data_IF_510393514321
#
_entry.id   IF_510393514321
#
_cell.length_a   1.000
_cell.length_b   1.000
_cell.length_c   1.000
_cell.angle_alpha   90.00
_cell.angle_beta   90.00
_cell.angle_gamma   90.00
#
_symmetry.space_group_name_H-M   'P 1'
#
loop_
_entity.id
_entity.type
_entity.pdbx_description
1 polymer ?
#
# COMPACT_ATOMS: atom_id res chain seq x y z
N UNK A 1 1.79 44.73 -23.50
CA UNK A 1 3.41 45.51 -23.49
C UNK A 1 4.07 45.37 -22.09
N UNK A 2 4.96 44.53 -22.62
CA UNK A 2 5.99 43.92 -21.21
C UNK A 2 6.72 45.04 -20.11
N UNK A 3 5.67 45.33 -18.90
CA UNK A 3 5.55 45.80 -18.04
C UNK A 3 6.97 45.65 -17.24
N UNK A 4 7.70 44.43 -17.09
CA UNK A 4 8.67 43.93 -16.33
C UNK A 4 10.02 45.10 -17.32
N UNK A 5 9.94 44.58 -18.15
CA UNK A 5 10.51 45.63 -19.56
C UNK A 5 10.84 47.15 -19.11
N UNK A 6 9.67 47.05 -20.09
CA UNK A 6 9.89 49.20 -20.37
C UNK A 6 9.48 49.53 -18.76
N UNK A 7 9.49 49.31 -17.51
CA UNK A 7 9.52 49.90 -16.26
C UNK A 7 11.03 50.38 -16.31
N UNK A 8 11.56 49.32 -16.02
CA UNK A 8 13.41 49.48 -16.15
C UNK A 8 14.15 50.17 -17.17
N UNK A 9 13.63 50.46 -18.19
CA UNK A 9 14.30 51.27 -19.18
C UNK A 9 13.94 52.76 -18.94
N UNK A 10 12.42 53.00 -18.94
CA UNK A 10 12.09 54.33 -18.59
C UNK A 10 12.53 55.33 -17.38
N UNK A 11 13.08 54.07 -16.46
CA UNK A 11 13.64 54.21 -14.88
C UNK A 11 14.94 54.63 -15.34
N UNK A 12 16.12 53.92 -16.42
CA UNK A 12 16.95 54.05 -16.23
C UNK A 12 17.39 55.62 -17.54
N UNK A 13 16.43 55.82 -18.28
CA UNK A 13 16.59 56.84 -19.59
C UNK A 13 16.67 58.01 -18.57
N UNK A 14 15.40 58.36 -17.41
CA UNK A 14 15.36 59.76 -16.45
C UNK A 14 16.48 59.52 -15.43
N UNK A 15 16.92 58.24 -14.74
CA UNK A 15 18.08 58.24 -14.24
C UNK A 15 19.42 58.87 -15.10
N UNK A 16 19.43 58.46 -15.96
CA UNK A 16 20.62 59.48 -17.07
C UNK A 16 20.39 60.84 -17.31
N UNK A 17 19.48 61.32 -17.84
CA UNK A 17 19.27 62.53 -17.91
C UNK A 17 17.64 63.02 -17.19
N UNK A 18 18.39 63.81 -15.37
CA UNK A 18 17.18 64.31 -14.81
C UNK A 18 15.81 65.39 -15.42
N UNK A 19 16.30 65.81 -16.69
CA UNK A 19 15.86 67.24 -17.23
C UNK A 19 14.98 66.42 -18.77
N UNK A 20 14.88 65.37 -18.95
CA UNK A 20 13.95 64.53 -19.77
C UNK A 20 12.64 64.22 -18.80
N UNK A 21 11.39 65.35 -19.08
CA UNK A 21 10.38 65.01 -18.64
C UNK A 21 9.25 63.89 -19.54
N UNK A 22 9.92 63.70 -20.68
CA UNK A 22 9.07 62.63 -21.55
C UNK A 22 9.40 61.54 -20.75
N UNK A 23 11.14 61.36 -20.50
CA UNK A 23 11.23 59.74 -19.61
C UNK A 23 10.72 59.69 -18.48
N UNK A 24 10.88 61.05 -17.48
CA UNK A 24 10.33 60.94 -16.28
C UNK A 24 8.25 60.77 -16.21
N UNK A 25 7.85 61.66 -17.24
CA UNK A 25 6.22 61.21 -16.95
C UNK A 25 6.24 59.82 -17.57
N UNK A 26 6.87 58.82 -18.69
CA UNK A 26 6.72 57.83 -19.02
C UNK A 26 6.86 56.59 -17.74
N UNK A 27 7.82 56.78 -16.85
CA UNK A 27 8.24 56.07 -15.96
C UNK A 27 7.24 56.30 -15.27
N UNK A 28 6.65 57.23 -14.42
CA UNK A 28 5.53 57.59 -13.88
C UNK A 28 4.21 56.66 -14.43
N UNK A 29 4.03 57.11 -15.25
CA UNK A 29 2.78 55.81 -15.88
C UNK A 29 2.73 54.56 -15.79
N UNK A 30 4.13 54.23 -15.96
CA UNK A 30 4.32 52.79 -16.00
C UNK A 30 4.45 52.20 -14.40
N UNK A 31 5.07 53.02 -13.57
CA UNK A 31 5.05 52.53 -12.12
C UNK A 31 3.59 52.64 -11.64
N UNK A 32 2.62 53.42 -12.31
CA UNK A 32 1.47 53.45 -11.71
C UNK A 32 0.53 52.30 -12.29
N UNK A 33 0.69 51.80 -12.97
CA UNK A 33 -0.01 50.54 -13.94
C UNK A 33 0.31 49.50 -13.14
N UNK A 34 2.01 49.30 -12.81
CA UNK A 34 2.62 48.59 -12.13
C UNK A 34 1.75 48.33 -10.71
N UNK A 35 1.64 49.33 -10.19
CA UNK A 35 1.15 49.43 -8.74
C UNK A 35 -0.43 49.06 -8.54
N UNK A 36 -1.12 49.46 -9.68
CA UNK A 36 -2.60 49.01 -9.81
C UNK A 36 -2.65 48.00 -10.42
N UNK A 37 -1.65 46.94 -10.87
CA UNK A 37 -1.63 45.52 -10.96
C UNK A 37 -1.46 45.12 -9.65
N UNK A 38 -0.51 45.25 -9.42
CA UNK A 38 -0.29 44.70 -7.69
C UNK A 38 -1.34 44.34 -7.16
N UNK A 39 -1.96 45.55 -6.44
CA UNK A 39 -2.96 45.80 -5.52
C UNK A 39 -3.76 44.90 -6.24
N UNK A 40 -4.60 44.76 -7.64
CA UNK A 40 -5.38 43.74 -7.90
C UNK A 40 -4.78 42.34 -7.95
N UNK A 41 -3.52 42.51 -8.15
CA UNK A 41 -3.23 40.77 -8.34
C UNK A 41 -2.98 39.92 -6.73
N UNK A 42 -2.96 41.15 -5.95
CA UNK A 42 -2.87 40.73 -4.14
C UNK A 42 -4.72 40.30 -4.46
N UNK A 43 -5.29 41.27 -4.54
CA UNK A 43 -6.57 40.49 -4.46
C UNK A 43 -7.18 39.07 -4.43
N UNK A 44 -6.85 39.13 -5.65
CA UNK A 44 -7.07 37.41 -6.53
C UNK A 44 -6.19 36.74 -5.51
N UNK A 45 -4.82 36.79 -5.30
CA UNK A 45 -3.76 35.53 -4.42
C UNK A 45 -4.95 35.32 -2.63
N UNK A 46 -5.33 36.83 -2.57
CA UNK A 46 -6.30 36.30 -1.32
C UNK A 46 -7.25 35.83 -1.39
N UNK A 47 -8.15 36.14 -2.37
CA UNK A 47 -9.26 35.50 -2.92
C UNK A 47 -9.26 33.71 -2.30
N UNK A 48 -8.29 33.63 -3.53
CA UNK A 48 -7.80 32.02 -4.50
C UNK A 48 -7.10 31.29 -2.51
N UNK A 49 -6.77 31.96 -1.71
CA UNK A 49 -6.29 31.48 -0.59
C UNK A 49 -7.59 31.17 0.55
N UNK A 50 -8.01 32.31 0.38
CA UNK A 50 -9.32 32.02 1.25
C UNK A 50 -10.06 30.59 0.78
N UNK A 51 -10.10 30.58 -0.33
CA UNK A 51 -10.46 29.19 -0.84
C UNK A 51 -9.91 27.88 -0.74
N UNK A 52 -8.63 28.28 -0.36
CA UNK A 52 -7.80 27.19 -0.10
C UNK A 52 -7.18 26.57 -1.75
N UNK A 53 -7.15 27.09 -2.81
CA UNK A 53 -7.41 27.17 -4.00
C UNK A 53 -5.20 27.74 -4.03
N UNK A 54 -4.65 26.93 -2.85
CA UNK A 54 -3.18 27.55 -2.44
C UNK A 54 -2.37 27.11 -4.53
N UNK A 55 -2.44 27.04 -4.68
CA UNK A 55 -1.87 26.75 -6.29
C UNK A 55 -2.04 27.77 -6.84
N UNK A 56 -3.35 28.41 -7.12
CA UNK A 56 -3.55 29.29 -7.97
C UNK A 56 -3.30 30.60 -7.10
N UNK A 57 -3.53 30.52 -6.09
CA UNK A 57 -2.80 31.86 -4.73
C UNK A 57 -1.21 31.39 -4.59
N UNK A 58 -0.31 30.73 -5.04
CA UNK A 58 0.85 30.98 -5.51
C UNK A 58 1.26 31.02 -6.61
N UNK A 59 0.66 31.19 -7.47
CA UNK A 59 0.49 31.51 -9.21
C UNK A 59 0.82 33.22 -9.34
N UNK A 60 -0.45 34.08 -8.46
CA UNK A 60 -0.38 34.90 -8.02
C UNK A 60 0.34 36.08 -7.91
N UNK A 61 1.33 35.22 -6.67
CA UNK A 61 2.30 36.14 -5.80
C UNK A 61 3.42 35.95 -7.01
N UNK A 62 3.58 34.32 -7.30
CA UNK A 62 4.61 34.66 -8.69
C UNK A 62 4.78 36.01 -9.14
N UNK A 63 3.33 36.24 -9.76
CA UNK A 63 3.30 37.30 -10.90
C UNK A 63 3.70 38.29 -10.45
N UNK A 64 3.50 38.53 -8.91
CA UNK A 64 3.79 39.94 -8.04
C UNK A 64 5.19 40.15 -8.24
N UNK A 65 5.77 38.50 -8.27
CA UNK A 65 7.38 38.49 -7.00
C UNK A 65 8.37 38.98 -9.12
N UNK A 66 7.51 38.69 -10.14
CA UNK A 66 8.06 39.42 -11.70
C UNK A 66 8.19 40.86 -11.56
N UNK A 67 7.28 41.73 -10.79
CA UNK A 67 7.44 42.99 -10.86
C UNK A 67 7.99 43.87 -9.95
N UNK A 68 7.78 42.96 -8.37
CA UNK A 68 8.74 44.00 -7.48
C UNK A 68 9.12 42.61 -6.63
N UNK A 69 10.86 42.91 -6.23
CA UNK A 69 11.34 42.30 -5.25
C UNK A 69 11.06 42.76 -3.41
N UNK A 70 9.99 42.00 -3.44
CA UNK A 70 8.85 42.12 -2.01
C UNK A 70 9.82 41.08 -0.94
N UNK A 71 9.87 41.16 -0.25
CA UNK A 71 10.00 40.25 1.05
C UNK A 71 9.01 39.75 1.47
N UNK A 72 7.64 40.69 1.24
CA UNK A 72 6.51 39.92 1.93
C UNK A 72 5.93 39.15 1.02
N UNK A 73 5.94 39.15 -0.56
CA UNK A 73 5.55 38.63 -1.36
C UNK A 73 6.67 36.90 -1.40
N UNK A 74 7.74 36.89 -0.98
CA UNK A 74 8.75 36.01 -0.90
C UNK A 74 8.20 34.96 0.46
N UNK A 75 7.49 35.83 1.58
CA UNK A 75 7.06 35.08 2.68
C UNK A 75 5.97 34.34 2.51
N UNK A 76 5.15 35.05 2.02
CA UNK A 76 3.71 34.54 1.25
C UNK A 76 4.24 33.33 0.60
N UNK A 77 4.69 33.38 -0.49
CA UNK A 77 5.05 32.09 -1.46
C UNK A 77 5.97 31.01 -0.94
N UNK A 78 6.75 31.41 0.29
CA UNK A 78 7.26 30.34 1.37
C UNK A 78 6.18 29.51 1.66
N UNK A 79 5.41 30.51 2.56
CA UNK A 79 3.99 30.21 3.59
C UNK A 79 3.38 28.80 2.76
N UNK A 80 2.75 29.62 1.21
CA UNK A 80 1.67 28.95 0.32
C UNK A 80 1.92 27.56 0.01
N UNK A 81 3.77 27.33 -0.10
CA UNK A 81 4.61 26.47 -0.36
C UNK A 81 4.18 24.89 0.55
N UNK A 82 4.32 25.69 1.82
CA UNK A 82 4.22 24.80 2.95
C UNK A 82 2.59 24.47 2.88
N UNK A 83 2.16 24.87 2.79
CA UNK A 83 0.92 24.46 3.18
C UNK A 83 0.19 23.31 1.92
N UNK A 84 0.25 23.94 0.93
CA UNK A 84 0.18 22.64 -0.18
C UNK A 84 0.91 21.63 0.06
N UNK A 85 2.16 21.30 0.24
CA UNK A 85 3.41 20.45 0.77
C UNK A 85 2.38 19.65 1.72
N UNK A 86 1.93 20.29 3.29
CA UNK A 86 1.36 19.62 4.01
C UNK A 86 0.08 19.01 3.82
N UNK A 87 -0.55 19.84 2.80
CA UNK A 87 -1.96 19.47 2.15
C UNK A 87 -2.26 18.27 1.58
N UNK A 88 -0.91 17.94 0.65
CA UNK A 88 -0.44 16.62 -0.25
C UNK A 88 0.07 15.43 0.40
N UNK A 89 1.02 16.21 1.42
CA UNK A 89 0.54 14.51 2.32
C UNK A 89 -0.37 14.19 3.28
N UNK A 90 -1.03 15.07 3.99
CA UNK A 90 -2.38 14.84 4.07
C UNK A 90 -2.72 14.13 3.51
N UNK A 91 -2.90 14.24 2.09
CA UNK A 91 -4.06 13.51 1.63
C UNK A 91 -3.73 11.88 1.26
N UNK A 92 -2.18 11.86 1.07
CA UNK A 92 -1.80 10.56 1.10
C UNK A 92 -1.68 9.94 2.07
N UNK A 93 -1.46 10.10 2.80
CA UNK A 93 -1.67 9.83 4.74
C UNK A 93 -3.40 9.43 4.72
N UNK A 94 -4.29 10.24 4.38
CA UNK A 94 -5.55 9.54 4.30
C UNK A 94 -5.87 8.29 2.99
N UNK A 95 -5.53 8.62 1.61
CA UNK A 95 -5.32 7.51 1.04
C UNK A 95 -4.74 5.94 1.21
N UNK A 96 -3.58 6.07 2.00
CA UNK A 96 -2.89 5.44 2.40
C UNK A 96 -3.82 4.11 3.86
N UNK A 97 -3.93 5.00 4.41
CA UNK A 97 -4.80 4.66 5.57
C UNK A 97 -6.53 3.92 5.12
N UNK A 98 -7.07 4.76 3.99
CA UNK A 98 -8.44 3.70 3.81
C UNK A 98 -7.56 2.27 2.68
N UNK A 99 -6.95 2.70 1.78
CA UNK A 99 -6.51 1.40 1.06
C UNK A 99 -5.85 0.19 1.78
N UNK A 100 -5.37 0.93 3.19
CA UNK A 100 -4.54 -0.39 4.49
C UNK A 100 -6.00 -0.81 4.60
N UNK A 101 -7.12 -0.43 5.07
CA UNK A 101 -8.46 -0.60 5.84
C UNK A 101 -9.26 -1.51 4.87
N UNK A 102 -8.91 -1.26 3.81
CA UNK A 102 -9.69 -1.79 2.42
C UNK A 102 -9.15 -3.33 2.66
N UNK A 103 -7.68 -3.12 2.82
CA UNK A 103 -6.86 -4.98 2.25
C UNK A 103 -7.19 -5.17 3.67
N UNK A 104 -6.97 -4.52 4.48
CA UNK A 104 -7.24 -5.48 6.11
C UNK A 104 -8.98 -6.28 6.54
N UNK A 105 -9.87 -5.67 5.45
CA UNK A 105 -11.04 -5.94 5.35
C UNK A 105 -11.41 -7.42 4.73
N UNK A 106 -10.42 -6.92 3.63
CA UNK A 106 -10.46 -8.19 2.21
C UNK A 106 -9.62 -9.71 2.84
N UNK A 107 -8.77 -9.77 3.99
CA UNK A 107 -7.74 -10.19 4.16
C UNK A 107 -8.58 -11.31 5.39
N UNK A 108 -9.56 -10.24 6.47
CA UNK A 108 -10.57 -10.87 7.03
C UNK A 108 -11.73 -11.93 6.47
N UNK A 109 -12.17 -11.16 5.61
CA UNK A 109 -12.92 -12.00 4.58
C UNK A 109 -12.71 -13.38 3.73
N UNK A 110 -10.96 -13.07 3.66
CA UNK A 110 -10.76 -14.04 2.88
C UNK A 110 -10.39 -15.35 3.98
N UNK A 111 -9.66 -14.79 5.01
CA UNK A 111 -9.41 -15.99 5.67
C UNK A 111 -10.92 -16.41 6.99
N UNK A 112 -11.98 -15.92 6.94
CA UNK A 112 -13.17 -16.21 7.08
C UNK A 112 -13.64 -17.68 6.27
N UNK A 113 -13.58 -16.58 4.57
CA UNK A 113 -13.98 -18.03 3.77
C UNK A 113 -13.02 -19.09 3.90
N UNK A 114 -11.77 -19.32 4.12
CA UNK A 114 -10.62 -20.00 3.85
C UNK A 114 -11.04 -21.23 5.29
N UNK A 115 -11.69 -20.10 6.72
CA UNK A 115 -12.21 -21.63 7.69
C UNK A 115 -13.27 -22.05 7.33
N UNK A 116 -14.37 -21.25 6.34
CA UNK A 116 -15.55 -22.37 6.43
C UNK A 116 -15.58 -23.11 5.40
N UNK A 117 -13.95 -23.09 4.73
CA UNK A 117 -13.88 -24.14 3.31
C UNK A 117 -12.61 -25.15 3.71
N UNK A 118 -12.65 -24.98 5.25
CA UNK A 118 -11.01 -25.84 5.78
C UNK A 118 -10.16 -25.72 5.09
N UNK A 119 -9.91 -25.07 4.43
CA UNK A 119 -8.45 -24.52 3.90
C UNK A 119 -7.59 -24.17 4.84
N UNK A 120 -7.28 -24.99 5.79
CA UNK A 120 -6.22 -24.67 6.81
C UNK A 120 -4.94 -23.92 6.71
N UNK A 121 -4.14 -24.37 5.53
CA UNK A 121 -3.17 -23.99 5.13
C UNK A 121 -3.38 -22.57 4.73
N UNK A 122 -3.93 -22.13 3.87
CA UNK A 122 -5.02 -20.83 3.56
C UNK A 122 -4.92 -20.07 4.30
N UNK A 123 -5.84 -20.19 5.32
CA UNK A 123 -6.54 -19.51 6.05
C UNK A 123 -4.91 -19.34 7.24
N UNK A 124 -3.97 -20.28 7.43
CA UNK A 124 -3.12 -19.93 8.30
C UNK A 124 -2.19 -18.87 7.78
N UNK A 125 -1.83 -19.21 6.18
CA UNK A 125 -0.82 -18.12 5.21
C UNK A 125 -1.73 -16.56 5.31
N UNK A 126 -2.86 -16.65 5.38
CA UNK A 126 -3.64 -15.18 5.55
C UNK A 126 -3.28 -14.84 7.08
N UNK A 127 -3.85 -15.58 7.93
CA UNK A 127 -3.26 -15.57 9.41
C UNK A 127 -1.67 -14.49 9.68
N UNK A 128 -1.16 -15.22 9.31
CA UNK A 128 0.17 -15.23 9.63
C UNK A 128 0.74 -13.68 8.75
N UNK A 129 0.43 -13.19 7.46
CA UNK A 129 0.39 -12.21 6.76
C UNK A 129 -0.52 -11.54 7.77
N UNK A 130 -1.43 -11.09 8.36
CA UNK A 130 -2.30 -10.65 9.11
C UNK A 130 -1.85 -10.25 10.45
N UNK A 131 -1.20 -10.73 10.94
CA UNK A 131 -0.44 -11.18 12.19
C UNK A 131 1.42 -10.41 11.75
N UNK A 132 2.06 -10.13 10.87
CA UNK A 132 3.10 -9.71 10.28
C UNK A 132 2.84 -8.15 10.34
N UNK A 133 1.83 -8.04 9.65
CA UNK A 133 1.16 -6.24 9.82
C UNK A 133 0.81 -5.74 11.18
N UNK A 134 0.14 -6.52 12.46
CA UNK A 134 -0.18 -6.29 13.39
C UNK A 134 0.18 -7.30 14.41
N UNK A 135 1.31 -7.37 14.71
CA UNK A 135 2.05 -8.06 15.65
C UNK A 135 1.35 -8.55 16.66
N UNK A 136 0.62 -7.34 17.35
CA UNK A 136 0.34 -7.49 19.04
C UNK A 136 -1.63 -7.17 18.92
N UNK A 137 -2.46 -7.64 18.19
CA UNK A 137 -3.50 -7.48 17.74
C UNK A 137 -4.18 -9.21 18.05
N UNK A 138 -4.66 -8.62 19.61
CA UNK A 138 -5.19 -9.82 20.28
C UNK A 138 -5.96 -10.44 19.72
N UNK A 139 -6.68 -9.90 18.70
CA UNK A 139 -8.55 -11.22 17.85
C UNK A 139 -7.24 -11.50 17.02
N UNK A 140 -6.30 -11.30 16.45
CA UNK A 140 -5.99 -11.92 15.46
C UNK A 140 -4.67 -13.09 16.36
N UNK A 141 -4.29 -12.99 17.35
CA UNK A 141 -3.70 -13.81 18.35
C UNK A 141 -4.69 -15.11 18.89
N UNK A 142 -5.98 -14.31 19.18
CA UNK A 142 -6.88 -15.24 19.84
C UNK A 142 -7.34 -16.56 18.30
N UNK A 143 -7.68 -15.55 17.39
CA UNK A 143 -7.39 -16.70 15.74
C UNK A 143 -6.60 -17.49 15.59
N UNK A 144 -5.44 -17.51 16.11
CA UNK A 144 -4.54 -18.30 16.24
C UNK A 144 -3.86 -19.24 16.56
N UNK A 145 -4.56 -19.14 18.17
CA UNK A 145 -4.68 -19.59 19.12
C UNK A 145 -5.75 -21.35 18.19
N UNK A 146 -7.32 -20.51 17.74
CA UNK A 146 -7.97 -21.35 17.43
C UNK A 146 -7.72 -21.93 16.42
N UNK A 147 -7.04 -21.58 14.87
CA UNK A 147 -6.65 -22.33 14.10
C UNK A 147 -5.30 -23.13 14.29
N UNK A 148 -4.64 -22.98 15.06
CA UNK A 148 -3.91 -23.80 15.67
C UNK A 148 -4.31 -25.58 16.34
N UNK A 149 -5.83 -25.04 17.13
CA UNK A 149 -6.51 -26.00 17.61
C UNK A 149 -7.41 -26.82 16.66
N UNK A 150 -7.59 -26.19 15.41
CA UNK A 150 -8.25 -26.90 14.46
C UNK A 150 -7.39 -27.75 13.56
N UNK A 151 -6.11 -27.09 13.53
CA UNK A 151 -5.26 -27.94 12.87
C UNK A 151 -4.61 -29.43 13.16
N UNK A 152 -4.66 -28.96 14.64
CA UNK A 152 -3.93 -30.48 15.74
C UNK A 152 -4.92 -31.45 15.37
N UNK A 153 -7.00 -30.86 15.45
CA UNK A 153 -7.95 -32.05 15.59
C UNK A 153 -7.33 -32.77 14.17
N UNK A 154 -7.55 -32.16 13.09
CA UNK A 154 -7.38 -32.24 11.61
C UNK A 154 -6.17 -33.67 11.45
N UNK A 155 -5.42 -33.15 12.05
CA UNK A 155 -4.40 -34.37 11.94
C UNK A 155 -4.30 -35.29 12.90
N UNK A 156 -4.74 -35.27 13.92
CA UNK A 156 -5.41 -36.59 14.79
C UNK A 156 -6.35 -37.49 14.47
N UNK A 157 -7.71 -36.78 13.92
CA UNK A 157 -8.26 -36.97 12.46
C UNK A 157 -8.15 -37.85 11.63
N UNK A 158 -7.27 -37.07 10.91
CA UNK A 158 -6.57 -38.27 9.72
C UNK A 158 -5.49 -39.21 9.99
N UNK A 159 -4.99 -38.73 11.19
CA UNK A 159 -3.91 -40.15 11.84
C UNK A 159 -4.37 -41.38 12.03
N UNK A 160 -5.87 -40.88 12.85
CA UNK A 160 -6.49 -42.10 13.63
C UNK A 160 -7.34 -42.85 12.25
N UNK A 161 -7.88 -42.17 11.20
CA UNK A 161 -8.26 -42.77 10.45
C UNK A 161 -7.61 -43.44 9.28
N UNK A 162 -6.16 -43.54 9.35
CA UNK A 162 -4.88 -44.01 8.67
C UNK A 162 -4.86 -45.16 9.17
N UNK A 163 -4.75 -45.34 10.52
CA UNK A 163 -4.56 -46.16 11.60
C UNK A 163 -5.56 -47.49 11.40
N UNK A 164 -6.68 -46.41 11.37
CA UNK A 164 -8.19 -47.39 11.02
C UNK A 164 -7.55 -48.07 10.23
N UNK A 165 -8.04 -47.34 8.60
CA UNK A 165 -7.56 -48.22 7.53
C UNK A 165 -6.26 -49.66 7.59
N UNK A 166 -5.43 -49.19 8.23
CA UNK A 166 -4.28 -49.98 8.25
C UNK A 166 -4.39 -51.52 8.96
N UNK A 167 -5.36 -50.91 10.61
CA UNK A 167 -5.51 -52.57 11.01
C UNK A 167 -6.45 -53.20 9.91
N UNK A 168 -7.52 -52.84 9.25
CA UNK A 168 -8.54 -53.59 8.49
C UNK A 168 -7.24 -54.01 6.84
N UNK A 169 -6.51 -53.81 6.86
CA UNK A 169 -5.67 -54.33 5.82
C UNK A 169 -5.67 -53.53 4.39
N UNK A 170 -6.60 -52.26 4.76
CA UNK A 170 -6.96 -51.14 3.74
C UNK A 170 -5.54 -50.28 3.61
N UNK A 171 -4.94 -50.41 2.94
CA UNK A 171 -3.35 -49.84 2.64
C UNK A 171 -3.27 -48.77 2.23
N UNK A 172 -3.72 -48.90 1.16
CA UNK A 172 -4.33 -47.30 0.10
C UNK A 172 -5.13 -46.74 0.64
N UNK A 173 -6.39 -46.92 1.22
CA UNK A 173 -7.12 -46.22 2.07
C UNK A 173 -6.43 -45.06 3.24
N UNK A 174 -5.12 -46.48 3.76
CA UNK A 174 -4.30 -45.59 5.27
C UNK A 174 -3.24 -44.60 4.92
N UNK A 175 -2.94 -45.11 3.52
CA UNK A 175 -1.70 -44.34 2.78
C UNK A 175 -2.16 -42.94 2.75
N UNK A 176 -3.38 -42.85 1.56
CA UNK A 176 -4.44 -41.40 1.57
C UNK A 176 -4.39 -40.63 2.90
N UNK A 177 -5.06 -41.10 3.82
CA UNK A 177 -5.30 -40.59 5.12
C UNK A 177 -4.30 -39.81 5.88
N UNK A 178 -3.14 -40.49 5.72
CA UNK A 178 -1.96 -40.39 6.60
C UNK A 178 -1.46 -39.09 5.97
N UNK A 179 -1.51 -39.48 4.17
CA UNK A 179 -1.09 -38.27 3.44
C UNK A 179 -1.47 -36.90 3.27
N UNK A 180 -3.05 -36.88 3.56
CA UNK A 180 -4.00 -35.71 3.70
C UNK A 180 -3.68 -34.50 4.94
N UNK A 181 -2.76 -35.06 5.98
CA UNK A 181 -2.83 -34.73 7.44
C UNK A 181 -0.67 -34.16 7.14
N UNK A 182 -0.24 -34.60 5.95
CA UNK A 182 1.34 -34.09 6.15
C UNK A 182 1.23 -32.70 5.72
N UNK A 183 0.63 -31.98 4.48
CA UNK A 183 1.00 -30.99 4.64
C UNK A 183 0.63 -29.71 6.11
N UNK A 184 -0.18 -30.47 7.17
CA UNK A 184 0.00 -30.04 8.24
C UNK A 184 0.40 -30.19 9.33
N UNK A 185 1.17 -30.89 9.07
CA UNK A 185 2.23 -31.78 9.82
C UNK A 185 3.84 -32.56 9.06
N UNK A 186 4.05 -31.28 8.72
CA UNK A 186 5.01 -32.34 7.83
C UNK A 186 6.29 -32.44 8.12
N UNK A 187 6.75 -32.35 9.88
CA UNK A 187 8.18 -32.82 10.39
C UNK A 187 7.62 -33.93 11.76
N UNK A 188 6.54 -34.24 11.41
CA UNK A 188 5.68 -35.23 12.26
C UNK A 188 6.30 -36.80 11.83
N UNK A 189 7.18 -36.90 13.00
CA UNK A 189 7.87 -37.80 12.72
C UNK A 189 7.23 -39.52 12.95
N UNK A 190 5.63 -39.40 13.28
CA UNK A 190 5.20 -40.62 13.62
C UNK A 190 4.24 -41.13 12.21
N UNK A 191 3.92 -39.99 11.97
CA UNK A 191 3.18 -39.42 10.56
C UNK A 191 4.03 -40.06 9.24
N UNK A 192 5.12 -39.63 9.49
CA UNK A 192 6.47 -40.17 8.14
C UNK A 192 6.46 -41.33 8.32
N UNK A 193 6.51 -41.99 9.51
CA UNK A 193 6.91 -43.29 9.63
C UNK A 193 5.75 -43.79 9.18
N UNK A 194 4.35 -44.10 9.48
CA UNK A 194 3.45 -44.40 8.84
C UNK A 194 3.19 -44.64 7.21
N UNK A 195 3.36 -43.61 7.28
CA UNK A 195 3.62 -43.03 5.61
C UNK A 195 4.43 -44.09 5.16
N UNK A 196 5.39 -44.36 5.19
CA UNK A 196 6.72 -44.94 4.39
C UNK A 196 6.48 -46.61 4.79
N UNK A 197 6.29 -47.01 5.77
CA UNK A 197 5.43 -48.01 6.12
C UNK A 197 4.50 -48.77 5.14
N UNK A 198 3.21 -47.91 5.05
CA UNK A 198 2.08 -48.41 3.91
C UNK A 198 2.95 -48.48 2.64
N UNK A 199 3.61 -46.79 2.39
CA UNK A 199 4.03 -48.02 1.08
C UNK A 199 4.94 -48.64 0.60
N UNK A 200 5.37 -49.26 1.31
CA UNK A 200 6.66 -50.36 1.50
C UNK A 200 5.50 -51.61 1.47
N UNK A 201 4.41 -51.91 2.23
CA UNK A 201 3.64 -53.14 1.57
C UNK A 201 2.80 -52.80 0.58
N UNK A 202 2.44 -51.77 0.03
CA UNK A 202 1.96 -51.83 -1.25
C UNK A 202 2.94 -51.76 -2.30
N UNK A 203 4.11 -51.70 -2.07
CA UNK A 203 5.61 -51.86 -3.63
C UNK A 203 5.50 -53.67 -3.09
N UNK A 204 5.97 -53.69 -2.16
CA UNK A 204 5.48 -55.72 -2.42
C UNK A 204 4.56 -55.87 -2.61
N UNK A 205 3.30 -55.84 -2.59
CA UNK A 205 2.00 -56.23 -3.21
C UNK A 205 2.25 -56.25 -4.69
N UNK A 206 2.42 -55.10 -5.17
CA UNK A 206 3.21 -54.66 -6.42
C UNK A 206 3.88 -55.37 -7.61
N UNK A 207 4.80 -55.88 -6.55
CA UNK A 207 5.77 -56.56 -6.81
C UNK A 207 5.40 -58.06 -7.12
N UNK A 208 4.81 -58.46 -5.98
CA UNK A 208 4.20 -60.02 -6.52
C UNK A 208 3.18 -59.66 -7.39
N UNK A 209 1.95 -59.40 -7.60
CA UNK A 209 1.40 -59.37 -8.68
C UNK A 209 2.06 -58.98 -10.13
N UNK A 210 3.07 -58.27 -10.28
CA UNK A 210 3.98 -58.00 -11.28
C UNK A 210 4.97 -59.49 -12.07
N UNK A 211 5.35 -59.75 -10.74
CA UNK A 211 6.45 -61.09 -10.28
C UNK A 211 5.45 -62.08 -10.94
N UNK A 212 4.23 -62.56 -10.35
CA UNK A 212 3.49 -63.92 -10.87
C UNK A 212 3.01 -64.16 -11.84
N UNK A 213 2.82 -62.69 -12.74
CA UNK A 213 2.23 -62.51 -14.35
C UNK A 213 3.34 -63.20 -15.49
N UNK A 214 4.75 -63.36 -15.41
CA UNK A 214 5.94 -63.53 -15.52
C UNK A 214 6.11 -65.22 -15.72
N UNK A 215 5.43 -65.68 -14.83
CA UNK A 215 5.98 -67.25 -14.37
C UNK A 215 5.02 -68.04 -15.35
N UNK A 216 3.50 -67.50 -16.05
CA UNK A 216 2.75 -68.26 -16.82
C UNK A 216 2.72 -68.41 -18.83
N UNK A 217 4.23 -68.39 -18.81
CA UNK A 217 4.42 -68.82 -20.36
C UNK A 217 5.30 -69.50 -20.58
#
# INVERSE_FOLDING_TARGET
>A
QHLPKTLPFYERLYKADADDVIALRRWQQERDKRDRLIVTVKAYAAIAEAEQEYGLALAHLRSIQRLEDSPVILTDIKRLRSLLLERQKAQIARNNNSALSKKQQQQLADYTTAIDQQQWLTAKDILMAMLKQRPGDKALLDEQQQLNANLLLEIERATALGEAYYSEGNIEYALMAWQSALPLAPNDSHLLANIERAQRILDKVKALKEGGTNDIR
#
